data_IF_967669221917
#
_entry.id   IF_967669221917
#
_cell.length_a   1.000
_cell.length_b   1.000
_cell.length_c   1.000
_cell.angle_alpha   90.00
_cell.angle_beta   90.00
_cell.angle_gamma   90.00
#
_symmetry.space_group_name_H-M   'P 1'
#
loop_
_entity.id
_entity.type
_entity.pdbx_description
1 polymer ?
#
# COMPACT_ATOMS: atom_id res chain seq x y z
N UNK A 1 3.23 18.68 -18.96
CA UNK A 1 3.04 16.91 -19.85
C UNK A 1 3.06 15.91 -19.00
N UNK A 2 1.78 15.46 -18.36
CA UNK A 2 1.81 14.37 -17.70
C UNK A 2 1.90 12.87 -18.66
N UNK A 3 3.18 12.33 -18.45
CA UNK A 3 3.31 11.22 -19.39
C UNK A 3 2.46 9.80 -18.58
N UNK A 4 1.49 9.41 -18.71
CA UNK A 4 0.59 8.46 -18.61
C UNK A 4 1.42 7.06 -18.62
N UNK A 5 2.15 7.21 -17.88
CA UNK A 5 2.97 5.67 -17.99
C UNK A 5 1.69 5.13 -17.73
N UNK A 6 0.99 4.16 -18.68
CA UNK A 6 0.35 3.13 -18.70
C UNK A 6 1.09 1.85 -17.67
N UNK A 7 0.81 1.75 -16.00
CA UNK A 7 1.17 0.57 -15.14
C UNK A 7 1.01 -1.12 -16.16
N UNK A 8 1.71 -1.36 -16.72
CA UNK A 8 1.42 -2.18 -17.65
C UNK A 8 1.70 -3.91 -16.72
N UNK A 9 2.11 -3.78 -15.66
CA UNK A 9 2.06 -4.48 -14.86
C UNK A 9 1.88 -4.35 -13.00
N UNK A 10 0.03 -4.07 -12.85
CA UNK A 10 -0.44 -3.76 -12.16
C UNK A 10 -0.73 -5.34 -10.92
N UNK A 11 -0.75 -6.56 -11.56
CA UNK A 11 -0.77 -7.51 -11.27
C UNK A 11 0.14 -8.50 -11.41
N UNK A 12 0.84 -9.00 -10.82
CA UNK A 12 1.47 -10.58 -10.57
C UNK A 12 0.57 -11.84 -9.49
N UNK A 13 0.68 -12.65 -10.90
CA UNK A 13 0.35 -14.06 -10.17
C UNK A 13 1.53 -15.01 -10.07
N UNK A 14 2.02 -16.08 -9.55
CA UNK A 14 2.71 -17.29 -9.73
C UNK A 14 2.00 -17.98 -11.02
N UNK A 15 2.74 -18.45 -11.93
CA UNK A 15 2.44 -19.06 -13.45
C UNK A 15 1.73 -20.73 -12.67
N UNK A 16 2.07 -21.32 -11.80
CA UNK A 16 1.73 -22.06 -10.85
C UNK A 16 1.87 -22.49 -10.04
N UNK A 17 0.79 -22.60 -9.20
CA UNK A 17 0.66 -22.92 -7.61
C UNK A 17 1.44 -23.92 -7.18
N UNK A 18 1.43 -25.08 -7.76
CA UNK A 18 1.60 -26.68 -7.37
C UNK A 18 1.12 -26.67 -5.88
N UNK A 19 2.17 -27.27 -4.92
CA UNK A 19 1.40 -27.77 -3.70
C UNK A 19 2.01 -26.36 -2.69
N UNK A 20 2.11 -25.30 -2.97
CA UNK A 20 2.31 -24.11 -2.46
C UNK A 20 1.48 -23.18 -1.59
N UNK A 21 1.71 -22.70 -0.53
CA UNK A 21 0.67 -21.71 0.26
C UNK A 21 1.05 -20.22 -0.71
N UNK A 22 -0.17 -19.85 -0.99
CA UNK A 22 -0.44 -18.40 -1.30
C UNK A 22 -0.57 -17.17 -0.52
N UNK A 23 0.40 -16.03 -0.54
CA UNK A 23 -0.09 -15.29 -0.13
C UNK A 23 -0.45 -13.81 -0.74
N UNK A 24 -1.73 -13.53 -0.41
CA UNK A 24 -2.00 -12.25 -1.54
C UNK A 24 -1.81 -10.89 -1.08
N UNK A 25 -1.10 -10.49 -1.37
CA UNK A 25 -0.63 -8.84 -1.47
C UNK A 25 -1.44 -7.86 -2.08
N UNK A 26 -1.79 -6.70 -1.22
CA UNK A 26 -2.01 -5.22 -2.31
C UNK A 26 -1.19 -4.27 -1.81
N UNK A 27 -0.69 -3.14 -2.54
CA UNK A 27 -0.48 -2.02 -2.27
C UNK A 27 -0.80 -1.02 -3.16
N UNK A 28 -0.46 -0.06 -2.12
CA UNK A 28 -1.35 1.36 -3.02
C UNK A 28 -0.10 2.26 -2.59
N UNK A 29 0.91 2.94 -3.76
CA UNK A 29 1.95 4.13 -3.41
C UNK A 29 1.92 5.45 -3.95
N UNK A 30 2.34 6.24 -3.81
CA UNK A 30 2.88 7.24 -4.76
C UNK A 30 3.63 7.33 -6.13
N UNK A 31 4.80 6.66 -5.63
CA UNK A 31 5.21 6.29 -6.77
C UNK A 31 6.09 4.94 -7.60
N UNK A 32 6.44 5.00 -8.58
CA UNK A 32 5.75 3.78 -9.51
C UNK A 32 7.32 3.18 -9.24
N UNK A 33 8.64 3.92 -8.58
CA UNK A 33 9.76 2.91 -8.04
C UNK A 33 9.49 1.94 -7.14
N UNK A 34 8.61 1.99 -6.29
CA UNK A 34 8.53 1.25 -5.32
C UNK A 34 7.52 -0.19 -6.22
N UNK A 35 7.14 0.12 -7.40
CA UNK A 35 6.48 -1.25 -8.05
C UNK A 35 6.99 -2.04 -8.92
N UNK A 36 8.50 -1.37 -9.28
CA UNK A 36 9.67 -2.16 -10.07
C UNK A 36 10.26 -3.20 -8.81
N UNK A 37 10.74 -3.02 -7.87
CA UNK A 37 11.43 -3.10 -6.69
C UNK A 37 10.14 -4.68 -6.24
N UNK A 38 9.11 -4.15 -5.79
CA UNK A 38 8.16 -4.81 -5.15
C UNK A 38 7.48 -6.61 -6.47
N UNK A 39 7.55 -5.66 -7.81
CA UNK A 39 7.75 -6.74 -8.87
C UNK A 39 8.60 -7.99 -8.87
N UNK A 40 9.59 -7.14 -8.86
CA UNK A 40 11.08 -8.15 -8.63
C UNK A 40 11.40 -8.74 -7.47
N UNK A 41 10.83 -8.74 -6.34
CA UNK A 41 10.44 -9.38 -5.36
C UNK A 41 9.61 -10.37 -5.45
N UNK A 42 8.73 -10.42 -5.78
CA UNK A 42 7.84 -11.26 -5.99
C UNK A 42 7.96 -12.02 -6.70
N UNK A 43 8.49 -11.56 -8.15
CA UNK A 43 8.89 -12.46 -9.36
C UNK A 43 10.18 -13.91 -8.57
N UNK A 44 11.00 -13.37 -8.11
CA UNK A 44 12.48 -14.11 -7.14
C UNK A 44 11.58 -15.05 -6.86
N UNK A 45 10.62 -14.65 -5.44
CA UNK A 45 9.88 -15.41 -4.35
C UNK A 45 9.39 -16.91 -5.38
N UNK A 46 8.46 -16.07 -6.58
CA UNK A 46 7.59 -17.06 -7.35
C UNK A 46 8.02 -18.10 -8.09
N UNK A 47 9.49 -17.90 -8.37
CA UNK A 47 10.47 -18.49 -9.25
C UNK A 47 11.62 -19.70 -8.18
N UNK A 48 11.70 -19.18 -7.06
CA UNK A 48 12.58 -20.11 -6.13
C UNK A 48 11.98 -20.53 -4.86
N UNK A 49 10.99 -20.16 -4.26
CA UNK A 49 10.91 -20.53 -2.76
C UNK A 49 9.70 -21.88 -3.33
N UNK A 50 10.11 -22.84 -2.19
CA UNK A 50 9.38 -24.02 -2.59
C UNK A 50 8.33 -24.10 -2.35
N UNK A 51 7.83 -23.55 -0.79
CA UNK A 51 6.58 -23.64 -0.54
C UNK A 51 5.46 -22.44 -0.34
N UNK A 52 5.94 -21.40 -1.23
CA UNK A 52 5.41 -19.83 -0.85
C UNK A 52 5.36 -19.55 -2.01
N UNK A 53 4.23 -19.13 -2.71
CA UNK A 53 4.36 -18.17 -3.74
C UNK A 53 2.95 -16.53 -3.35
N UNK A 54 2.87 -15.62 -4.03
CA UNK A 54 2.75 -14.36 -3.70
C UNK A 54 1.96 -13.96 -5.11
N UNK A 55 1.06 -13.71 -4.92
CA UNK A 55 -0.22 -13.10 -5.83
C UNK A 55 0.33 -11.61 -5.52
N UNK A 56 0.25 -10.54 -5.79
CA UNK A 56 0.40 -8.92 -5.70
C UNK A 56 -0.48 -8.16 -6.64
N UNK A 57 -1.02 -6.82 -6.31
CA UNK A 57 -1.84 -6.26 -6.74
C UNK A 57 -1.54 -5.00 -6.28
N UNK A 58 -0.66 -3.78 -6.72
CA UNK A 58 -0.39 -3.04 -7.33
C UNK A 58 -1.05 -1.72 -7.82
N UNK A 59 -1.39 -0.39 -7.07
CA UNK A 59 -1.68 1.02 -7.26
C UNK A 59 -1.01 1.89 -6.91
N UNK A 60 -0.77 2.50 -8.01
CA UNK A 60 -0.81 4.43 -7.57
C UNK A 60 -1.99 4.92 -7.02
N UNK A 61 -1.84 5.72 -5.89
CA UNK A 61 -2.66 6.64 -5.32
C UNK A 61 -3.32 7.33 -6.13
N UNK A 62 -3.17 7.64 -7.11
CA UNK A 62 -3.51 8.85 -7.90
C UNK A 62 -4.57 7.86 -9.14
N UNK A 63 -4.24 6.67 -9.35
CA UNK A 63 -5.36 6.02 -9.77
C UNK A 63 -6.47 5.30 -9.25
N UNK A 64 -6.71 5.49 -8.30
CA UNK A 64 -7.69 5.68 -7.27
C UNK A 64 -8.43 6.41 -7.42
N UNK A 65 -8.27 7.66 -8.15
CA UNK A 65 -9.26 8.68 -8.68
C UNK A 65 -10.71 8.12 -9.54
N UNK A 66 -10.19 7.42 -10.22
CA UNK A 66 -10.70 6.57 -11.38
C UNK A 66 -11.65 5.42 -10.67
N UNK A 67 -12.92 5.04 -11.33
CA UNK A 67 -13.96 4.42 -10.55
C UNK A 67 -13.76 3.04 -11.13
N UNK A 68 -12.88 2.41 -12.03
CA UNK A 68 -13.01 1.18 -12.23
C UNK A 68 -11.56 0.64 -11.55
N UNK A 69 -10.51 1.39 -11.51
CA UNK A 69 -9.33 1.22 -10.70
C UNK A 69 -9.88 1.13 -9.01
N UNK A 70 -10.62 1.68 -8.57
CA UNK A 70 -11.04 1.83 -7.41
C UNK A 70 -11.90 0.45 -6.66
N UNK A 71 -12.83 0.37 -7.98
CA UNK A 71 -13.75 -1.18 -7.84
C UNK A 71 -12.88 -2.20 -7.62
N UNK A 72 -12.03 -2.19 -8.64
CA UNK A 72 -10.92 -3.14 -8.57
C UNK A 72 -9.96 -3.54 -7.22
N UNK A 73 -9.66 -1.95 -6.88
CA UNK A 73 -8.78 -2.16 -5.63
C UNK A 73 -9.58 -2.57 -4.39
N UNK A 74 -10.92 -2.46 -4.55
CA UNK A 74 -11.77 -2.85 -3.25
C UNK A 74 -12.22 -4.67 -3.41
N UNK A 75 -12.20 -4.85 -4.86
CA UNK A 75 -12.21 -6.37 -5.04
C UNK A 75 -10.65 -7.28 -4.43
N UNK A 76 -10.14 -6.58 -4.64
CA UNK A 76 -8.25 -7.00 -4.23
C UNK A 76 -8.20 -6.91 -2.53
N UNK A 77 -8.27 -6.05 -2.16
CA UNK A 77 -8.05 -5.67 -0.77
C UNK A 77 -9.32 -6.90 0.11
N UNK A 78 -10.82 -7.11 -0.26
CA UNK A 78 -11.55 -7.81 0.24
C UNK A 78 -11.01 -9.60 0.21
N UNK A 79 -9.64 -9.79 -0.75
CA UNK A 79 -9.47 -10.80 -0.80
C UNK A 79 -8.04 -10.84 -0.07
N UNK A 80 -7.20 -9.98 -0.07
CA UNK A 80 -6.05 -9.66 0.64
C UNK A 80 -5.63 -10.40 1.78
N UNK A 81 -4.35 -10.78 1.95
CA UNK A 81 -3.53 -10.80 3.36
C UNK A 81 -2.77 -10.34 3.85
N UNK A 82 -2.16 -9.18 3.13
CA UNK A 82 -1.04 -8.91 3.62
C UNK A 82 -1.59 -6.98 2.62
N UNK A 83 -1.51 -5.72 3.11
CA UNK A 83 -1.96 -4.62 2.90
C UNK A 83 -0.22 -3.58 2.91
N UNK A 84 -0.33 -3.03 1.85
CA UNK A 84 0.90 -1.97 2.12
C UNK A 84 0.59 -0.51 1.56
N UNK A 85 0.73 0.29 2.09
CA UNK A 85 0.55 1.73 1.90
C UNK A 85 2.00 2.57 2.26
N UNK A 86 2.67 3.56 1.01
CA UNK A 86 3.03 4.38 1.35
C UNK A 86 2.72 5.97 0.75
N UNK A 87 3.71 6.81 1.17
CA UNK A 87 3.38 7.99 1.05
C UNK A 87 2.47 8.68 0.95
N UNK A 88 0.93 8.64 1.52
CA UNK A 88 -0.07 8.92 0.94
C UNK A 88 -0.47 10.58 1.87
N UNK A 89 -0.51 11.67 0.68
CA UNK A 89 -0.58 12.66 1.29
C UNK A 89 -1.49 13.49 0.82
N UNK A 90 -2.45 13.23 -0.11
CA UNK A 90 -3.86 13.61 -0.94
C UNK A 90 -4.72 13.30 -0.41
N UNK A 91 -5.55 14.18 0.32
CA UNK A 91 -6.66 14.46 1.43
C UNK A 91 -8.05 13.36 1.02
N UNK A 92 -8.68 13.79 -0.28
CA UNK A 92 -9.58 12.35 -0.47
C UNK A 92 -9.57 11.42 -0.86
N UNK A 93 -7.89 11.33 -1.65
CA UNK A 93 -7.58 9.39 -2.02
C UNK A 93 -7.02 9.04 -0.45
N UNK A 94 -6.70 9.82 0.10
CA UNK A 94 -6.72 9.14 1.83
C UNK A 94 -7.74 8.19 2.27
N UNK A 95 -9.39 9.49 2.17
CA UNK A 95 -10.20 9.42 3.05
C UNK A 95 -11.13 7.94 1.89
N UNK A 96 -10.77 7.84 1.03
CA UNK A 96 -11.08 7.00 0.02
C UNK A 96 -10.48 5.88 -0.05
N UNK A 97 -9.18 5.63 0.53
CA UNK A 97 -8.03 4.76 1.07
C UNK A 97 -8.64 4.28 2.14
N UNK A 98 -8.93 4.19 3.42
CA UNK A 98 -9.32 4.16 4.68
C UNK A 98 -10.71 3.32 4.20
N UNK A 99 -11.76 4.21 3.88
CA UNK A 99 -13.00 3.99 3.81
C UNK A 99 -12.72 2.14 2.97
N UNK A 100 -12.35 2.11 2.26
CA UNK A 100 -11.95 0.73 1.33
C UNK A 100 -11.23 -0.24 2.19
N UNK A 101 -10.23 0.45 3.01
CA UNK A 101 -9.42 -0.72 3.60
C UNK A 101 -10.09 -0.97 4.96
N UNK A 102 -10.67 0.00 5.82
CA UNK A 102 -10.81 -0.09 6.81
C UNK A 102 -11.93 -1.63 7.54
N UNK A 103 -12.58 -1.92 6.37
CA UNK A 103 -13.74 -3.11 6.70
C UNK A 103 -12.93 -4.26 6.56
N UNK A 104 -11.74 -4.38 5.96
CA UNK A 104 -10.99 -5.41 6.21
C UNK A 104 -9.98 -5.50 6.90
N UNK A 105 -9.54 -4.57 7.80
CA UNK A 105 -8.43 -4.50 9.08
C UNK A 105 -7.94 -5.32 9.71
N UNK A 106 -9.19 -5.61 10.34
CA UNK A 106 -9.39 -7.21 11.55
C UNK A 106 -9.08 -8.58 10.60
N UNK A 107 -9.40 -8.32 9.19
CA UNK A 107 -8.99 -9.62 8.54
C UNK A 107 -7.77 -9.72 7.87
N UNK A 108 -7.32 -8.84 7.80
CA UNK A 108 -5.90 -8.61 6.82
C UNK A 108 -4.63 -9.21 8.25
N UNK A 109 -4.08 -9.95 7.68
CA UNK A 109 -2.63 -10.99 8.13
C UNK A 109 -1.76 -9.52 8.61
N UNK A 110 -1.72 -8.76 7.96
CA UNK A 110 -0.45 -7.81 8.46
C UNK A 110 -1.27 -6.62 7.30
N UNK A 111 -0.85 -5.24 8.05
CA UNK A 111 -1.27 -3.81 7.06
C UNK A 111 -0.14 -3.29 7.88
N UNK A 112 0.56 -2.94 6.83
CA UNK A 112 1.89 -1.81 7.33
C UNK A 112 1.85 -0.48 6.14
N UNK A 113 1.57 0.18 6.98
CA UNK A 113 1.42 2.08 6.53
C UNK A 113 2.79 2.04 6.73
N UNK A 114 3.19 2.91 5.69
CA UNK A 114 4.85 3.78 6.00
C UNK A 114 4.09 5.26 5.64
N UNK A 115 5.00 6.16 6.31
CA UNK A 115 4.83 7.72 6.44
C UNK A 115 3.65 8.22 5.66
N UNK A 116 2.62 8.53 5.86
CA UNK A 116 1.59 8.96 5.17
C UNK A 116 0.41 9.75 6.17
N UNK A 117 -0.86 9.95 6.07
CA UNK A 117 -1.25 10.89 6.75
C UNK A 117 -1.95 10.46 7.47
N UNK A 118 -2.26 11.32 9.16
CA UNK A 118 -2.78 10.24 10.50
C UNK A 118 -3.74 8.97 10.27
N UNK A 119 -4.85 9.47 9.52
CA UNK A 119 -5.90 8.09 8.81
C UNK A 119 -5.39 7.20 8.57
N UNK A 120 -4.66 7.21 7.62
CA UNK A 120 -4.39 6.38 6.86
C UNK A 120 -2.94 5.50 7.97
N UNK A 121 -2.62 6.33 8.44
CA UNK A 121 -1.13 5.46 9.65
C UNK A 121 -2.36 4.58 10.15
N UNK A 122 -3.59 4.50 10.88
CA UNK A 122 -4.24 4.30 11.82
C UNK A 122 -4.72 2.89 11.12
N UNK A 123 -4.22 2.78 9.69
CA UNK A 123 -4.41 1.45 9.53
C UNK A 123 -3.29 0.29 9.69
N UNK A 124 -2.04 0.82 10.28
CA UNK A 124 -1.38 0.04 10.51
C UNK A 124 -2.05 -0.78 11.27
N UNK A 125 -0.97 -2.44 11.16
CA UNK A 125 -1.63 -3.80 12.43
C UNK A 125 -0.23 -4.70 12.05
N UNK A 126 0.07 -5.14 13.05
CA UNK A 126 1.26 -6.16 12.67
C UNK A 126 0.75 -7.01 14.16
N UNK A 127 0.24 -8.03 14.13
CA UNK A 127 -0.38 -8.92 15.43
C UNK A 127 -0.84 -7.68 16.22
N UNK A 128 -0.28 -7.69 17.56
CA UNK A 128 -0.78 -7.30 19.13
C UNK A 128 -0.01 -5.51 18.64
N UNK A 129 0.88 -4.85 17.76
CA UNK A 129 1.51 -3.90 17.19
C UNK A 129 0.47 -3.34 17.01
N UNK A 130 -0.04 -2.31 17.24
CA UNK A 130 -0.78 -0.78 16.77
C UNK A 130 -0.02 0.41 17.00
N UNK A 131 -0.50 1.30 16.12
CA UNK A 131 -0.47 2.86 16.34
C UNK A 131 -1.11 3.64 17.50
N UNK A 132 -2.08 2.73 18.28
CA UNK A 132 -2.80 3.07 19.76
C UNK A 132 -1.81 2.84 20.58
N UNK A 133 -0.49 1.54 20.83
CA UNK A 133 0.14 1.54 21.59
C UNK A 133 1.63 2.63 21.63
N UNK A 134 1.23 3.22 20.37
CA UNK A 134 2.63 4.43 20.76
C UNK A 134 2.45 5.72 21.18
N UNK A 135 1.37 5.68 22.43
CA UNK A 135 1.30 6.55 23.70
C UNK A 135 2.15 8.00 23.56
N UNK A 136 3.15 7.25 23.93
CA UNK A 136 4.69 7.92 24.45
C UNK A 136 5.43 8.69 22.82
N UNK A 137 5.34 7.94 22.24
CA UNK A 137 6.40 8.17 20.78
C UNK A 137 5.40 9.07 19.61
N UNK A 138 4.26 9.14 19.93
CA UNK A 138 3.28 10.01 18.98
C UNK A 138 3.82 11.77 18.81
N UNK A 139 4.60 12.29 19.83
CA UNK A 139 5.42 13.56 19.54
C UNK A 139 6.25 13.20 18.81
N UNK A 140 7.19 12.36 18.29
CA UNK A 140 8.45 12.60 17.94
C UNK A 140 7.76 12.21 16.57
N UNK A 141 6.89 10.88 15.63
CA UNK A 141 6.65 10.78 14.95
C UNK A 141 5.74 11.59 14.12
N UNK A 142 4.91 12.51 14.75
CA UNK A 142 3.93 13.54 14.15
C UNK A 142 5.27 14.76 14.01
N UNK A 143 5.81 15.03 14.58
CA UNK A 143 7.22 16.01 14.17
C UNK A 143 8.12 15.95 13.41
N UNK A 144 8.06 14.57 13.06
CA UNK A 144 8.88 14.06 11.78
C UNK A 144 7.75 14.16 10.64
N UNK A 145 6.57 13.76 10.48
CA UNK A 145 5.81 13.61 9.64
C UNK A 145 5.74 15.29 9.44
N UNK A 146 5.41 16.14 10.28
CA UNK A 146 4.80 17.78 9.94
C UNK A 146 6.70 18.00 9.56
N UNK A 147 7.55 17.66 10.07
CA UNK A 147 8.67 18.38 9.18
C UNK A 147 8.89 17.87 7.71
N UNK A 148 8.08 16.61 7.35
CA UNK A 148 8.35 16.23 5.78
C UNK A 148 7.22 16.92 5.07
N UNK A 149 6.04 17.22 5.48
CA UNK A 149 5.04 17.76 4.52
C UNK A 149 5.41 19.26 4.30
N UNK A 150 6.18 19.88 5.67
CA UNK A 150 6.66 21.42 5.28
C UNK A 150 7.86 21.16 4.08
N UNK A 151 9.05 20.24 4.28
CA UNK A 151 9.76 19.70 3.00
C UNK A 151 8.84 19.92 1.54
N UNK A 152 7.97 18.74 1.70
CA UNK A 152 7.03 18.65 0.24
C UNK A 152 6.44 19.48 0.01
N UNK A 153 6.25 20.42 0.99
CA UNK A 153 5.10 21.94 0.30
C UNK A 153 6.20 23.14 -0.21
N UNK A 154 7.38 22.88 0.11
CA UNK A 154 8.24 23.74 -0.72
C UNK A 154 8.48 23.82 -2.42
N UNK A 155 7.59 24.12 -2.87
CA UNK A 155 8.16 24.45 -4.63
C UNK A 155 6.84 23.75 -5.19
N UNK A 156 6.14 24.98 -5.25
CA UNK A 156 5.31 25.27 -6.82
C UNK A 156 4.26 26.40 -6.92
N UNK A 157 5.35 28.28 -6.88
CA UNK A 157 4.85 28.98 -6.92
C UNK A 157 6.31 29.78 -7.42
N UNK A 158 6.50 29.06 -9.00
CA UNK A 158 6.04 30.20 -9.77
C UNK A 158 5.91 29.38 -11.47
#
# INVERSE_FOLDING_TARGET
>A
MFTHVKSTIRHIAPDNLGGRSLIKVVYVVLESQYQSALSQAVRQINQNHPNLAIEISGYLIEELRDPENYEEFQRDIAKANIFIASLIFIDDLATKLVAAVEPYRDRLDVAVVFPSMPEVMRLNKMGTFSMAQLGQSKSAIAQFMRKRKEKSGAGFQD
#
